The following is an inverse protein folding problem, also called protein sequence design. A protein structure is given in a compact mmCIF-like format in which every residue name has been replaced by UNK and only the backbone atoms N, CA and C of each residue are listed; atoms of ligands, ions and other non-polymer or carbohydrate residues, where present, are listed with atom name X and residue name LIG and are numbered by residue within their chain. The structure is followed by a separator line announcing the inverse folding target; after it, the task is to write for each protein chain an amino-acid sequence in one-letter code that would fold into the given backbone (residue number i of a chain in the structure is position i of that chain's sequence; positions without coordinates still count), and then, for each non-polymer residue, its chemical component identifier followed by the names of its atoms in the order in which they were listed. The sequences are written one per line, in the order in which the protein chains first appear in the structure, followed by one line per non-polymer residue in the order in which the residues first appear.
data_IF_432833763028
#
_entry.id   IF_432833763028
#
_cell.length_a   1.000
_cell.length_b   1.000
_cell.length_c   1.000
_cell.angle_alpha   90.00
_cell.angle_beta   90.00
_cell.angle_gamma   90.00
#
_symmetry.space_group_name_H-M   'P 1'
#
loop_
_entity.id
_entity.type
_entity.pdbx_description
1 polymer ?
#
# COMPACT_ATOMS: atom_id res chain seq x y z
N UNK A 1 -6.08 -7.09 -28.12
CA UNK A 1 -4.75 -7.15 -29.02
C UNK A 1 -3.68 -6.15 -28.91
N UNK A 2 -3.90 -5.12 -28.78
CA UNK A 2 -2.97 -3.47 -29.04
C UNK A 2 -2.56 -3.18 -27.38
N UNK A 3 -2.93 -3.79 -26.69
CA UNK A 3 -2.62 -3.58 -24.98
C UNK A 3 -1.20 -4.32 -24.98
N UNK A 4 -1.68 -5.90 -25.19
CA UNK A 4 -0.50 -7.38 -24.93
C UNK A 4 0.68 -6.71 -26.05
N UNK A 5 0.53 -6.13 -27.00
CA UNK A 5 1.96 -5.46 -27.85
C UNK A 5 2.41 -4.21 -27.09
N UNK A 6 1.73 -3.45 -26.48
CA UNK A 6 2.10 -2.36 -25.51
C UNK A 6 3.04 -2.49 -24.70
N UNK A 7 2.38 -3.89 -23.48
CA UNK A 7 3.04 -4.38 -22.78
C UNK A 7 4.66 -4.75 -22.98
N UNK A 8 4.88 -5.06 -24.06
CA UNK A 8 6.16 -5.21 -24.36
C UNK A 8 7.33 -4.27 -25.00
N UNK A 9 6.69 -3.02 -24.93
CA UNK A 9 7.72 -2.30 -25.41
C UNK A 9 8.14 -1.39 -24.35
N UNK A 10 7.30 -1.63 -23.13
CA UNK A 10 8.06 -0.79 -21.89
C UNK A 10 7.41 0.45 -21.54
N UNK A 11 7.25 0.97 -22.58
CA UNK A 11 6.31 2.48 -23.12
C UNK A 11 5.22 2.59 -22.08
N UNK A 12 4.92 1.29 -21.50
CA UNK A 12 3.46 1.60 -20.15
C UNK A 12 4.14 1.67 -19.06
N UNK A 13 5.88 1.36 -18.70
CA UNK A 13 6.26 1.55 -17.32
C UNK A 13 7.11 2.71 -17.58
N UNK A 14 7.82 2.91 -19.01
CA UNK A 14 7.90 4.55 -18.76
C UNK A 14 7.31 5.62 -18.06
N UNK A 15 5.82 5.42 -18.84
CA UNK A 15 5.18 6.62 -18.31
C UNK A 15 4.24 6.28 -16.95
N UNK A 16 4.48 4.87 -16.40
CA UNK A 16 3.94 4.85 -15.24
C UNK A 16 5.00 5.25 -14.17
N UNK A 17 5.92 5.32 -14.54
CA UNK A 17 6.87 6.08 -13.01
C UNK A 17 7.27 6.76 -12.39
N UNK A 18 6.83 8.14 -13.79
CA UNK A 18 6.78 9.87 -13.37
C UNK A 18 5.37 9.79 -12.79
N UNK A 19 4.15 9.27 -13.57
CA UNK A 19 2.98 9.32 -12.96
C UNK A 19 2.97 8.71 -11.19
N UNK A 20 3.64 7.27 -11.14
CA UNK A 20 3.43 7.07 -9.95
C UNK A 20 3.69 8.31 -8.43
N UNK A 21 5.41 8.85 -9.14
CA UNK A 21 5.79 9.89 -8.50
C UNK A 21 4.79 11.47 -8.07
N UNK A 22 4.11 11.70 -9.07
CA UNK A 22 3.32 12.47 -9.15
C UNK A 22 2.13 12.16 -8.50
N UNK A 23 1.71 11.14 -8.44
CA UNK A 23 0.55 10.87 -7.73
C UNK A 23 0.98 10.53 -6.39
N UNK A 24 1.94 10.42 -6.16
CA UNK A 24 2.55 10.18 -4.53
C UNK A 24 2.67 10.85 -3.83
N UNK A 25 3.09 12.18 -4.25
CA UNK A 25 3.17 13.48 -4.44
C UNK A 25 1.97 14.37 -3.71
N UNK A 26 1.11 13.54 -4.58
CA UNK A 26 -0.27 14.70 -4.26
C UNK A 26 -0.92 13.87 -3.62
N UNK A 27 -1.00 12.08 -3.23
CA UNK A 27 -1.81 12.31 -2.13
C UNK A 27 -0.56 12.44 -0.88
N UNK A 28 0.77 12.32 -0.88
CA UNK A 28 1.41 13.42 0.04
C UNK A 28 1.09 14.27 0.81
N UNK A 29 0.77 15.50 -0.37
CA UNK A 29 0.60 16.80 0.10
C UNK A 29 -1.00 16.75 0.35
N UNK A 30 -2.35 15.96 0.03
CA UNK A 30 -3.27 15.60 0.42
C UNK A 30 -3.19 15.78 1.96
N UNK A 31 -2.53 14.87 2.13
CA UNK A 31 -2.25 14.31 3.78
C UNK A 31 -1.58 15.14 4.31
N UNK A 32 -0.44 15.90 4.04
CA UNK A 32 -0.28 17.81 4.88
C UNK A 32 -1.01 18.11 5.11
N UNK A 33 -2.23 18.50 3.89
CA UNK A 33 -3.43 18.79 4.49
C UNK A 33 -4.61 18.42 5.04
N UNK A 34 -4.52 17.24 5.52
CA UNK A 34 -5.31 16.43 6.34
C UNK A 34 -4.80 16.87 7.65
N UNK A 35 -3.55 17.24 8.18
CA UNK A 35 -2.74 17.28 9.31
C UNK A 35 -3.80 19.04 10.00
N UNK A 36 -4.62 19.90 9.06
CA UNK A 36 -5.11 20.41 9.97
C UNK A 36 -6.67 19.70 10.34
N UNK A 37 -7.31 18.86 10.09
CA UNK A 37 -8.30 18.08 10.84
C UNK A 37 -7.51 17.71 11.81
N UNK A 38 -6.46 16.91 12.10
CA UNK A 38 -5.76 16.49 13.56
C UNK A 38 -5.23 17.95 14.99
N UNK A 39 -4.91 19.15 14.04
CA UNK A 39 -4.71 20.48 14.57
C UNK A 39 -5.94 21.05 15.47
N UNK A 40 -7.12 20.86 14.40
CA UNK A 40 -8.36 21.50 14.52
C UNK A 40 -9.17 20.33 15.47
N UNK A 41 -8.45 19.05 16.41
CA UNK A 41 -9.03 18.13 17.21
C UNK A 41 -10.01 16.88 16.63
N UNK A 42 -10.04 17.12 15.24
CA UNK A 42 -10.77 15.94 14.49
C UNK A 42 -9.73 14.39 14.43
N UNK A 43 -9.36 14.03 14.85
CA UNK A 43 -8.53 13.07 15.12
C UNK A 43 -9.59 11.71 13.84
N UNK A 44 -10.83 11.42 14.24
CA UNK A 44 -10.97 10.48 14.01
C UNK A 44 -11.52 10.58 12.64
N UNK A 45 -11.49 12.27 11.61
CA UNK A 45 -11.78 12.26 10.44
C UNK A 45 -10.34 12.21 9.73
N UNK A 46 -9.25 12.82 10.97
CA UNK A 46 -7.98 13.05 10.16
C UNK A 46 -7.79 11.47 9.58
N UNK A 47 -7.78 10.40 10.64
CA UNK A 47 -7.51 9.09 10.55
C UNK A 47 -8.25 8.01 9.46
N UNK A 48 -9.73 8.57 9.16
CA UNK A 48 -10.03 7.93 7.93
C UNK A 48 -9.49 8.25 6.81
N UNK A 49 -9.09 9.91 6.36
CA UNK A 49 -9.02 10.55 5.53
C UNK A 49 -7.20 10.04 5.04
N UNK A 50 -6.18 9.83 5.90
CA UNK A 50 -4.96 9.45 5.82
C UNK A 50 -5.09 7.94 5.42
N UNK A 51 -6.15 7.06 5.97
CA UNK A 51 -6.10 5.81 5.62
C UNK A 51 -6.87 5.72 4.16
N UNK A 52 -7.51 6.82 3.81
CA UNK A 52 -8.07 6.78 2.78
C UNK A 52 -7.05 6.50 1.28
N UNK A 53 -6.33 7.74 1.83
CA UNK A 53 -5.43 8.60 0.92
C UNK A 53 -4.30 7.01 1.03
N UNK A 54 -3.59 6.87 2.29
CA UNK A 54 -2.74 5.50 1.97
C UNK A 54 -2.70 4.47 0.82
N UNK A 55 -4.11 4.27 1.18
CA UNK A 55 -5.17 2.77 0.35
C UNK A 55 -4.54 3.51 -1.41
N UNK A 56 -5.39 4.08 -1.09
CA UNK A 56 -5.49 5.11 -2.72
C UNK A 56 -3.88 5.07 -3.18
N UNK A 57 -2.76 5.78 -2.52
CA UNK A 57 -1.59 5.50 -2.87
C UNK A 57 -1.26 3.94 -2.96
N UNK A 58 -1.50 2.86 -2.50
CA UNK A 58 -0.71 1.42 -2.76
C UNK A 58 -1.38 0.75 -3.74
N UNK A 59 -2.18 1.09 -4.18
CA UNK A 59 -3.05 0.86 -5.11
C UNK A 59 -2.32 0.69 -6.57
N UNK A 60 -1.73 1.99 -7.13
CA UNK A 60 -0.98 1.70 -8.23
C UNK A 60 0.49 0.68 -8.53
N UNK A 61 0.98 0.69 -6.75
CA UNK A 61 2.10 -0.50 -7.05
C UNK A 61 1.46 -1.63 -7.19
N UNK A 62 0.52 -2.18 -6.91
CA UNK A 62 -0.71 -3.54 -7.11
C UNK A 62 -0.44 -3.78 -8.24
N UNK A 63 -0.86 -2.59 -8.51
CA UNK A 63 -1.24 -2.27 -10.25
C UNK A 63 0.04 -2.88 -11.16
N UNK A 64 1.43 -2.56 -10.41
CA UNK A 64 2.41 -3.12 -11.19
C UNK A 64 2.75 -4.46 -11.35
N UNK A 65 2.36 -4.91 -10.05
CA UNK A 65 2.54 -6.21 -9.80
C UNK A 65 1.75 -7.22 -10.69
N UNK A 66 0.19 -6.76 -10.86
CA UNK A 66 -0.68 -7.33 -11.27
C UNK A 66 0.40 -7.25 -13.21
N UNK A 67 0.75 -6.14 -13.80
CA UNK A 67 1.22 -5.42 -14.95
C UNK A 67 2.46 -6.84 -14.98
N UNK A 68 3.29 -6.57 -14.42
CA UNK A 68 4.56 -7.85 -14.08
C UNK A 68 4.36 -9.08 -14.46
N UNK A 69 3.39 -9.31 -14.22
CA UNK A 69 2.69 -11.06 -15.06
C UNK A 69 3.12 -12.03 -14.11
N UNK A 70 3.63 -10.94 -12.97
CA UNK A 70 3.61 -12.40 -11.39
C UNK A 70 2.58 -12.92 -10.86
N UNK A 71 2.35 -14.00 -10.71
CA UNK A 71 1.58 -15.13 -10.14
C UNK A 71 1.90 -15.29 -8.95
N UNK A 72 0.75 -14.77 -7.69
CA UNK A 72 1.14 -15.49 -6.59
C UNK A 72 -0.30 -16.49 -6.15
N UNK A 73 0.56 -17.21 -5.40
CA UNK A 73 -0.42 -18.33 -4.91
C UNK A 73 -0.63 -18.04 -3.68
N UNK A 74 -1.79 -18.58 -3.47
CA UNK A 74 -1.73 -18.42 -1.78
C UNK A 74 -2.79 -20.24 -1.35
N UNK A 75 -2.40 -20.47 -0.22
CA UNK A 75 -2.91 -22.03 0.03
C UNK A 75 -2.82 -22.08 1.49
N UNK A 76 -4.73 -22.84 1.52
CA UNK A 76 -4.79 -22.51 3.09
C UNK A 76 -5.91 -24.16 3.30
N UNK A 77 -5.53 -24.73 4.54
CA UNK A 77 -6.41 -25.42 4.62
C UNK A 77 -7.91 -25.31 4.76
N UNK A 78 -8.73 -23.87 4.94
CA UNK A 78 -9.77 -23.39 4.93
C UNK A 78 -10.08 -22.62 3.50
N UNK A 79 -11.34 -22.05 3.78
CA UNK A 79 -11.49 -21.29 2.65
C UNK A 79 -10.79 -20.20 2.44
N UNK A 80 -10.05 -19.94 1.27
CA UNK A 80 -9.27 -18.65 1.58
C UNK A 80 -10.32 -17.22 1.13
N UNK A 81 -11.29 -17.57 0.40
CA UNK A 81 -12.21 -16.24 0.48
C UNK A 81 -12.54 -15.45 1.85
N UNK A 82 -13.07 -16.59 2.50
CA UNK A 82 -13.65 -15.79 4.12
C UNK A 82 -12.16 -15.44 4.80
N UNK A 83 -11.19 -16.20 4.83
CA UNK A 83 -10.08 -15.71 5.61
C UNK A 83 -9.28 -14.61 4.82
N UNK A 84 -9.58 -14.07 3.45
CA UNK A 84 -9.20 -12.45 2.95
C UNK A 84 -10.47 -11.84 3.43
N UNK A 85 -11.69 -11.83 3.21
CA UNK A 85 -12.77 -11.70 3.71
C UNK A 85 -12.26 -10.99 5.59
N UNK A 86 -11.89 -12.00 6.38
CA UNK A 86 -11.89 -11.97 8.23
C UNK A 86 -10.35 -10.97 8.15
N UNK A 87 -9.99 -11.29 7.10
CA UNK A 87 -8.36 -10.60 7.37
C UNK A 87 -8.83 -8.32 7.04
N UNK A 88 -9.22 -8.29 6.04
CA UNK A 88 -9.86 -6.74 6.07
C UNK A 88 -10.82 -6.28 6.84
N UNK A 89 -11.75 -7.06 7.04
CA UNK A 89 -12.84 -6.68 8.16
C UNK A 89 -12.34 -6.71 9.53
N UNK A 90 -11.63 -7.78 10.59
CA UNK A 90 -11.19 -7.52 11.70
C UNK A 90 -9.72 -7.49 11.81
N UNK A 91 -9.43 -6.83 13.09
CA UNK A 91 -8.00 -6.88 13.08
C UNK A 91 -7.31 -8.07 13.22
N UNK A 92 -6.46 -8.49 12.43
CA UNK A 92 -5.76 -9.40 11.66
C UNK A 92 -3.81 -8.95 12.10
N UNK A 93 -3.03 -10.03 12.71
CA UNK A 93 -2.13 -9.91 12.18
C UNK A 93 -1.17 -10.89 11.73
N UNK A 94 -0.82 -10.56 10.47
CA UNK A 94 0.18 -11.39 9.51
C UNK A 94 1.35 -11.36 9.66
N UNK A 95 2.13 -12.67 10.08
CA UNK A 95 3.01 -12.74 10.27
C UNK A 95 3.80 -13.70 8.92
N UNK A 96 4.69 -12.97 7.95
CA UNK A 96 5.86 -13.87 7.43
C UNK A 96 7.13 -14.04 7.18
N UNK A 97 7.57 -14.97 7.03
CA UNK A 97 9.40 -15.03 6.67
C UNK A 97 9.39 -13.68 5.62
N UNK A 98 10.79 -12.82 5.86
CA UNK A 98 10.97 -12.02 4.92
C UNK A 98 12.58 -12.45 4.15
N UNK A 99 12.18 -13.07 2.16
CA UNK A 99 12.80 -13.82 1.94
C UNK A 99 13.24 -12.48 0.59
N UNK A 100 12.21 -11.33 0.32
CA UNK A 100 12.23 -10.76 -0.69
C UNK A 100 11.71 -9.08 -0.80
N UNK A 101 12.31 -8.22 -1.32
CA UNK A 101 12.20 -7.06 -1.67
C UNK A 101 10.51 -6.67 -1.67
N UNK A 102 9.93 -7.75 -2.49
CA UNK A 102 8.40 -7.72 -2.65
C UNK A 102 7.39 -8.39 -1.76
N UNK A 103 7.78 -8.96 -0.78
CA UNK A 103 7.14 -9.39 0.49
C UNK A 103 5.94 -8.48 1.03
N UNK A 104 6.44 -7.46 0.99
CA UNK A 104 5.61 -6.07 2.28
C UNK A 104 4.27 -6.23 1.00
N UNK A 105 4.96 -6.25 -0.42
CA UNK A 105 3.59 -5.85 -1.80
C UNK A 105 2.72 -6.77 -1.94
N UNK A 106 3.30 -7.98 -1.33
CA UNK A 106 2.26 -9.65 -1.59
C UNK A 106 1.44 -9.25 -0.23
N UNK A 107 2.03 -8.94 0.88
CA UNK A 107 1.00 -8.30 2.52
C UNK A 107 0.20 -7.43 1.76
N UNK A 108 0.49 -6.05 1.61
CA UNK A 108 -1.17 -5.07 0.96
C UNK A 108 -1.81 -5.97 -0.43
N UNK A 109 -1.17 -6.79 -1.21
CA UNK A 109 -1.94 -7.58 -1.77
C UNK A 109 -3.72 -8.42 -0.90
N UNK A 110 -2.90 -9.06 -0.37
CA UNK A 110 -3.88 -9.65 1.12
C UNK A 110 -4.64 -8.99 1.77
N UNK A 111 -4.10 -7.69 2.16
CA UNK A 111 -5.25 -6.67 2.51
C UNK A 111 -5.99 -6.24 1.74
N UNK A 112 -5.49 -5.96 0.40
CA UNK A 112 -6.68 -5.25 -0.43
C UNK A 112 -7.59 -6.42 -1.02
N UNK A 113 -7.06 -7.61 -1.13
CA UNK A 113 -8.45 -8.05 -1.34
C UNK A 113 -9.44 -8.58 -0.06
N UNK A 114 -8.96 -8.13 1.26
CA UNK A 114 -9.53 -8.47 2.37
C UNK A 114 -10.69 -6.88 2.61
N UNK A 115 -10.20 -5.97 1.86
CA UNK A 115 -10.78 -4.30 1.95
C UNK A 115 -9.94 -3.46 2.95
N UNK A 116 -8.74 -4.52 3.42
CA UNK A 116 -7.87 -3.44 4.66
C UNK A 116 -7.07 -3.06 4.22
N UNK A 117 -6.84 -2.35 2.75
CA UNK A 117 -5.68 -1.82 2.75
C UNK A 117 -5.17 -0.42 3.06
N UNK A 118 -6.15 0.21 3.17
CA UNK A 118 -5.78 1.48 4.04
C UNK A 118 -5.63 1.95 5.23
N UNK A 119 -5.84 0.22 6.49
CA UNK A 119 -5.73 0.28 7.57
C UNK A 119 -4.52 -0.76 7.94
N UNK A 120 -3.69 -1.32 6.76
CA UNK A 120 -3.08 -1.97 7.10
C UNK A 120 -1.42 -1.50 7.87
N UNK A 121 -0.99 -1.63 8.70
CA UNK A 121 0.16 -1.81 9.32
C UNK A 121 1.34 -2.52 9.23
N UNK A 122 2.61 -2.15 9.25
CA UNK A 122 3.89 -2.79 9.05
C UNK A 122 4.95 -2.07 9.96
N UNK A 123 5.76 -3.08 10.37
CA UNK A 123 6.93 -3.07 10.98
C UNK A 123 8.25 -2.38 10.01
N UNK A 124 8.53 -1.42 9.95
CA UNK A 124 9.81 -1.43 8.67
C UNK A 124 10.51 -0.46 9.68
N UNK A 125 11.98 -0.30 8.66
CA UNK A 125 12.88 -0.30 9.11
C UNK A 125 12.91 1.23 9.15
N UNK A 126 13.73 1.90 10.14
CA UNK A 126 13.52 3.50 10.28
C UNK A 126 14.15 4.16 9.37
N UNK A 127 14.87 3.92 8.62
CA UNK A 127 15.92 4.42 7.48
C UNK A 127 14.69 4.48 6.03
N UNK A 128 13.56 3.98 5.81
CA UNK A 128 12.22 3.85 5.10
C UNK A 128 11.39 5.26 5.58
N UNK A 129 11.76 5.55 6.82
CA UNK A 129 10.97 7.37 6.58
C UNK A 129 11.19 8.21 5.82
N UNK A 130 13.08 8.13 5.05
CA UNK A 130 13.82 8.52 4.40
C UNK A 130 12.67 8.90 3.10
N UNK A 131 12.16 7.99 2.57
CA UNK A 131 11.56 7.62 1.24
C UNK A 131 11.14 8.62 1.23
N UNK A 132 11.09 9.67 0.01
CA UNK A 132 10.20 10.49 -0.62
C UNK A 132 8.59 10.26 -0.79
N UNK A 133 7.91 10.92 -0.42
CA UNK A 133 6.38 10.85 -0.68
C UNK A 133 6.27 9.51 0.84
N UNK A 134 6.85 8.51 0.24
CA UNK A 134 6.43 7.03 1.05
C UNK A 134 6.37 7.21 2.80
N UNK A 135 7.71 7.35 2.71
CA UNK A 135 8.02 7.87 4.63
C UNK A 135 7.01 8.43 5.28
N UNK A 136 6.43 9.98 4.97
CA UNK A 136 5.55 10.86 5.50
C UNK A 136 4.53 9.96 5.60
N UNK A 137 4.05 9.13 4.62
CA UNK A 137 2.57 8.71 4.48
C UNK A 137 2.44 7.73 5.41
N UNK A 138 3.43 6.45 5.32
CA UNK A 138 3.86 5.42 6.36
C UNK A 138 3.68 5.98 7.54
N UNK A 139 4.32 6.85 8.21
CA UNK A 139 4.39 7.30 9.32
C UNK A 139 3.12 7.97 10.03
N UNK A 140 2.49 8.50 8.90
CA UNK A 140 1.31 9.22 8.91
C UNK A 140 0.07 8.29 9.06
N UNK A 141 0.08 7.01 8.38
CA UNK A 141 -1.03 6.13 8.59
C UNK A 141 -0.19 5.38 9.73
N UNK A 142 0.08 5.66 10.66
CA UNK A 142 0.90 4.57 12.00
C UNK A 142 1.73 3.69 11.95
N UNK A 143 2.50 3.35 10.74
CA UNK A 143 3.29 2.65 10.47
C UNK A 143 4.52 2.42 11.97
N UNK A 144 5.06 1.26 12.24
CA UNK A 144 6.25 1.15 12.95
C UNK A 144 7.72 0.97 12.58
N UNK A 145 8.46 2.35 12.88
CA UNK A 145 9.93 1.94 12.49
C UNK A 145 10.50 1.57 13.54
N UNK A 146 11.43 0.68 13.59
CA UNK A 146 12.39 0.19 14.31
C UNK A 146 13.86 0.38 13.82
N UNK A 147 14.70 0.80 14.84
CA UNK A 147 16.24 0.91 14.87
C UNK A 147 16.57 -0.27 14.50
N UNK A 148 18.02 -0.50 13.70
CA UNK A 148 18.76 -1.73 13.65
C UNK A 148 19.86 -1.97 14.57
#
# INVERSE_FOLDING_TARGET
MEWQKMKKTGLPVLLALPALVWFAATCAGLQVLCLLLWFSGMKQEYSKAVRFLIGVMHRPLLYLMEYSGSRVYAYSDGDLKDIFTKIGFNQSLIMSNHRGDLDWLIGLMVEDNGGGLGCCKAIVKRELIFLPFFGFSWWAADFICINR
#
